data_IF_242248530261
#
_entry.id   IF_242248530261
#
_cell.length_a   1.000
_cell.length_b   1.000
_cell.length_c   1.000
_cell.angle_alpha   90.00
_cell.angle_beta   90.00
_cell.angle_gamma   90.00
#
_symmetry.space_group_name_H-M   'P 1'
#
loop_
_entity.id
_entity.type
_entity.pdbx_description
1 polymer ?
#
# COMPACT_ATOMS: atom_id res chain seq x y z
N UNK A 1 -8.30 -9.54 31.29
CA UNK A 1 -8.53 -8.10 30.63
C UNK A 1 -8.57 -9.18 28.83
N UNK A 2 -9.28 -8.76 28.32
CA UNK A 2 -8.82 -9.31 26.87
C UNK A 2 -8.22 -8.20 26.04
N UNK A 3 -7.34 -8.88 25.38
CA UNK A 3 -6.59 -7.42 24.25
C UNK A 3 -7.86 -6.92 22.93
N UNK A 4 -8.23 -5.94 23.23
CA UNK A 4 -8.97 -4.77 22.30
C UNK A 4 -8.13 -5.52 21.09
N UNK A 5 -8.99 -5.70 20.01
CA UNK A 5 -9.04 -6.15 18.65
C UNK A 5 -8.52 -4.99 18.03
N UNK A 6 -7.60 -5.11 17.32
CA UNK A 6 -6.67 -3.70 16.51
C UNK A 6 -7.98 -3.44 15.23
N UNK A 7 -8.19 -2.19 15.05
CA UNK A 7 -9.02 -1.66 13.83
C UNK A 7 -8.69 -2.17 12.53
N UNK A 8 -9.48 -2.63 11.64
CA UNK A 8 -9.25 -2.62 10.23
C UNK A 8 -8.86 -1.82 9.44
N UNK A 9 -9.16 -0.55 9.84
CA UNK A 9 -9.09 0.70 8.79
C UNK A 9 -8.29 1.75 9.70
N UNK A 10 -7.90 2.81 9.09
CA UNK A 10 -6.61 3.65 8.96
C UNK A 10 -8.26 4.77 9.08
N UNK A 11 -8.12 5.55 10.59
CA UNK A 11 -9.15 6.91 10.21
C UNK A 11 -8.51 8.11 10.45
N UNK A 12 -8.56 8.53 9.21
CA UNK A 12 -7.66 10.02 8.83
C UNK A 12 -8.75 11.07 8.97
N UNK A 13 -8.54 12.46 9.45
CA UNK A 13 -8.84 13.64 9.21
C UNK A 13 -8.09 13.93 8.37
N UNK A 14 -8.57 15.45 7.19
CA UNK A 14 -7.48 16.14 6.78
C UNK A 14 -8.77 17.45 6.90
N UNK A 15 -7.56 18.22 7.79
CA UNK A 15 -8.36 19.76 8.22
C UNK A 15 -7.21 20.90 8.09
N UNK A 16 -7.35 22.04 8.29
CA UNK A 16 -6.46 23.36 8.12
C UNK A 16 -5.71 23.08 8.71
N UNK A 17 -5.05 22.10 9.73
CA UNK A 17 -4.66 22.25 11.08
C UNK A 17 -3.35 20.85 10.42
N UNK A 18 -4.19 20.09 9.43
CA UNK A 18 -3.19 19.17 8.87
C UNK A 18 -3.89 17.87 9.18
N UNK A 19 -2.86 16.58 8.78
CA UNK A 19 -3.14 15.24 9.59
C UNK A 19 -3.02 14.90 10.57
N UNK A 20 -4.42 14.22 10.38
CA UNK A 20 -4.51 13.34 12.29
C UNK A 20 -5.45 12.53 12.07
N UNK A 21 -4.84 11.11 13.03
CA UNK A 21 -4.97 9.51 12.61
C UNK A 21 -5.49 9.20 14.07
N UNK A 22 -6.75 8.71 14.02
CA UNK A 22 -7.80 8.32 15.24
C UNK A 22 -7.26 6.89 15.71
N UNK A 23 -6.73 5.89 15.05
CA UNK A 23 -6.19 4.80 15.08
C UNK A 23 -4.90 4.62 14.38
N UNK A 24 -3.97 4.73 14.90
CA UNK A 24 -2.80 4.41 14.63
C UNK A 24 -2.09 3.10 14.41
N UNK A 25 -2.79 2.74 15.23
CA UNK A 25 -2.31 1.17 15.19
C UNK A 25 -3.76 0.39 14.26
N UNK A 26 -3.43 -0.47 13.16
CA UNK A 26 -4.29 -1.18 12.24
C UNK A 26 -3.65 -2.94 11.84
N UNK A 27 -4.87 -3.60 12.16
CA UNK A 27 -4.70 -4.44 11.64
C UNK A 27 -5.19 -4.53 9.87
N UNK A 28 -4.35 -4.83 9.16
CA UNK A 28 -4.63 -5.43 7.48
C UNK A 28 -5.75 -5.96 7.45
N UNK A 29 -6.71 -6.12 6.18
CA UNK A 29 -7.64 -7.02 5.70
C UNK A 29 -6.93 -7.42 4.72
N UNK A 30 -7.40 -8.74 3.93
CA UNK A 30 -6.91 -10.18 3.36
C UNK A 30 -6.40 -9.24 2.29
N UNK A 31 -6.82 -8.01 1.47
CA UNK A 31 -6.54 -7.62 0.62
C UNK A 31 -5.51 -6.29 0.60
N UNK A 32 -5.12 -5.74 1.96
CA UNK A 32 -4.39 -5.33 2.47
C UNK A 32 -5.09 -4.06 3.46
N UNK A 33 -4.09 -2.88 3.54
CA UNK A 33 -4.54 -1.75 4.47
C UNK A 33 -5.64 -0.56 3.49
N UNK A 34 -7.01 -0.60 4.68
CA UNK A 34 -8.01 0.67 3.79
C UNK A 34 -7.90 1.87 4.97
N UNK A 35 -8.12 2.62 4.33
CA UNK A 35 -7.95 4.32 5.03
C UNK A 35 -9.54 5.09 4.60
N UNK A 36 -9.97 5.15 6.05
CA UNK A 36 -10.97 6.19 5.55
C UNK A 36 -10.55 7.42 5.99
N UNK A 37 -11.14 8.17 4.93
CA UNK A 37 -10.32 9.82 5.58
C UNK A 37 -11.76 10.34 5.38
N UNK A 38 -11.93 11.80 6.57
CA UNK A 38 -12.41 12.31 7.01
C UNK A 38 -11.98 13.86 5.96
N UNK A 39 -12.40 14.37 4.76
CA UNK A 39 -11.74 15.75 4.66
C UNK A 39 -12.62 17.01 4.83
N UNK A 40 -12.18 17.40 5.36
CA UNK A 40 -12.66 19.00 6.18
C UNK A 40 -12.52 19.85 5.37
N UNK A 41 -11.21 20.17 3.83
CA UNK A 41 -10.88 21.10 3.29
C UNK A 41 -11.73 21.57 2.17
N UNK A 42 -12.55 20.47 1.97
CA UNK A 42 -13.56 20.49 0.53
C UNK A 42 -13.25 20.65 -0.45
N UNK A 43 -12.01 19.91 -0.90
CA UNK A 43 -10.78 19.74 -1.94
C UNK A 43 -10.68 18.01 -1.92
N UNK A 44 -10.36 18.29 -3.32
CA UNK A 44 -9.46 16.48 -3.72
C UNK A 44 -8.11 16.83 -3.24
N UNK A 45 -8.16 15.47 -2.29
CA UNK A 45 -6.51 15.16 -1.67
C UNK A 45 -5.96 14.16 -2.13
N UNK A 46 -4.65 14.24 -2.00
CA UNK A 46 -3.73 12.93 -2.10
C UNK A 46 -3.60 12.37 -1.03
N UNK A 47 -3.87 11.10 -0.92
CA UNK A 47 -3.38 10.15 0.34
C UNK A 47 -2.61 9.80 0.07
N UNK A 48 -0.93 9.78 1.07
CA UNK A 48 -0.01 9.72 0.58
C UNK A 48 1.09 8.92 1.82
N UNK A 49 1.23 7.49 1.60
CA UNK A 49 1.76 6.21 2.48
C UNK A 49 2.72 6.25 2.21
N UNK A 50 3.77 6.16 3.38
CA UNK A 50 5.45 5.99 3.31
C UNK A 50 5.93 4.87 4.11
N UNK A 51 6.52 4.15 3.86
CA UNK A 51 7.20 2.64 4.88
C UNK A 51 8.27 2.51 4.02
N UNK A 52 9.92 1.88 5.31
CA UNK A 52 10.75 1.95 4.59
C UNK A 52 11.64 3.09 4.29
N UNK A 53 12.58 3.25 3.26
CA UNK A 53 13.19 4.53 3.31
C UNK A 53 12.83 4.99 1.84
N UNK A 54 11.92 4.95 0.84
CA UNK A 54 12.16 6.07 -0.21
C UNK A 54 10.81 6.07 -1.03
N UNK A 55 10.23 4.68 -0.63
CA UNK A 55 8.70 4.86 -1.13
C UNK A 55 7.53 5.60 -0.54
N UNK A 56 6.57 5.81 -1.29
CA UNK A 56 5.00 6.60 -0.94
C UNK A 56 4.56 6.81 -2.39
N UNK A 57 3.59 5.74 -2.02
CA UNK A 57 2.13 5.37 -2.62
C UNK A 57 1.27 6.78 -2.23
N UNK A 58 0.51 6.65 -3.17
CA UNK A 58 -0.58 8.22 -3.20
C UNK A 58 -2.39 7.96 -4.08
N UNK A 59 -3.08 8.10 -2.93
CA UNK A 59 -4.31 7.89 -3.89
C UNK A 59 -5.24 8.85 -3.95
N UNK A 60 -5.84 9.46 -4.84
CA UNK A 60 -6.99 10.82 -4.21
C UNK A 60 -7.72 10.50 -3.33
N UNK A 61 -7.78 11.22 -2.34
CA UNK A 61 -9.12 11.27 -1.69
C UNK A 61 -10.33 12.21 -2.11
N UNK A 62 -11.91 12.15 -2.58
CA UNK A 62 -12.77 12.95 -2.73
C UNK A 62 -12.76 14.07 -1.08
N UNK A 63 -13.88 14.86 -1.73
CA UNK A 63 -14.38 15.66 0.04
C UNK A 63 -15.36 14.89 0.50
N UNK A 64 -15.40 15.29 1.87
CA UNK A 64 -16.07 14.65 2.83
C UNK A 64 -15.75 13.19 3.40
N UNK A 65 -16.29 12.31 3.52
CA UNK A 65 -16.13 10.93 3.89
C UNK A 65 -15.78 9.88 2.89
N UNK A 66 -14.77 9.71 2.62
CA UNK A 66 -13.98 8.63 1.63
C UNK A 66 -13.77 7.90 2.09
N UNK A 67 -13.54 5.98 1.30
CA UNK A 67 -12.36 5.53 1.91
C UNK A 67 -12.03 5.00 0.36
N UNK A 68 -10.32 5.12 0.57
CA UNK A 68 -9.33 4.81 -0.52
C UNK A 68 -8.73 3.73 -0.03
N UNK A 69 -8.69 2.87 -1.08
CA UNK A 69 -8.49 1.61 -1.45
C UNK A 69 -7.19 1.74 -2.54
N UNK A 70 -6.36 0.79 -2.50
CA UNK A 70 -5.11 0.86 -3.47
C UNK A 70 -5.29 1.14 -4.37
N UNK A 71 -4.45 1.31 -5.16
CA UNK A 71 -4.28 1.50 -6.75
C UNK A 71 -4.38 0.41 -7.66
N UNK A 72 -4.91 -0.45 -7.33
CA UNK A 72 -5.28 -2.05 -8.20
C UNK A 72 -7.00 -1.76 -8.23
N UNK A 73 -7.58 -2.58 -9.26
CA UNK A 73 -8.38 -2.49 -9.51
C UNK A 73 -9.68 -3.32 -8.83
N UNK A 74 -8.93 -3.99 -7.64
CA UNK A 74 -9.67 -4.21 -6.29
C UNK A 74 -8.80 -4.29 -5.17
N UNK A 75 -8.28 -4.29 -4.46
CA UNK A 75 -8.00 -4.39 -3.31
C UNK A 75 -7.54 -3.21 -2.29
N UNK A 76 -6.68 -3.24 -1.29
CA UNK A 76 -6.15 -2.27 -0.12
C UNK A 76 -4.70 -2.06 -0.57
N UNK A 77 -3.83 -1.09 0.09
CA UNK A 77 -2.65 -0.81 -0.05
C UNK A 77 -1.67 -1.69 0.51
N UNK A 78 -0.98 -1.99 -0.25
CA UNK A 78 -0.05 -3.22 -0.19
C UNK A 78 1.13 -2.50 0.77
N UNK A 79 0.27 -2.29 2.18
CA UNK A 79 1.77 -1.56 3.02
C UNK A 79 2.14 -2.53 4.02
N UNK A 80 3.44 -2.73 3.68
CA UNK A 80 3.78 -3.95 4.72
C UNK A 80 3.77 -3.76 6.11
N UNK A 81 4.20 -5.12 6.93
CA UNK A 81 3.61 -4.65 8.53
C UNK A 81 4.85 -3.87 8.83
N UNK A 82 4.55 -3.08 10.31
CA UNK A 82 5.24 -2.44 10.61
C UNK A 82 5.37 -1.06 10.80
N UNK A 83 6.41 -0.21 10.50
CA UNK A 83 6.39 1.27 10.63
C UNK A 83 5.69 1.58 9.47
N UNK A 84 5.03 2.79 9.47
CA UNK A 84 4.53 3.17 8.29
C UNK A 84 4.34 4.76 8.89
N UNK A 85 3.91 5.71 7.72
CA UNK A 85 3.49 6.95 8.07
C UNK A 85 2.60 7.53 6.84
N UNK A 86 1.56 8.43 7.18
CA UNK A 86 0.57 8.95 6.21
C UNK A 86 0.35 10.39 6.11
N UNK A 87 0.28 10.89 5.39
CA UNK A 87 0.06 12.86 5.34
C UNK A 87 -0.92 12.73 4.16
N UNK A 88 -1.95 13.95 4.21
CA UNK A 88 -3.06 14.21 3.68
C UNK A 88 -1.68 14.96 2.81
N UNK A 89 -2.14 15.55 1.49
CA UNK A 89 -1.30 16.59 0.82
C UNK A 89 -2.00 16.66 -0.32
N UNK A 90 -2.65 18.28 -0.11
CA UNK A 90 -3.57 19.24 -0.89
C UNK A 90 -3.02 19.38 -2.41
N UNK A 91 -3.56 19.80 -3.32
CA UNK A 91 -3.30 19.98 -4.63
C UNK A 91 -2.38 21.39 -4.52
N UNK A 92 -1.44 20.85 -5.35
CA UNK A 92 0.33 21.77 -5.40
C UNK A 92 0.96 21.97 -4.31
N UNK A 93 0.78 20.68 -3.52
CA UNK A 93 1.88 21.10 -2.17
C UNK A 93 2.71 19.74 -2.55
N UNK A 94 3.75 19.97 -2.11
CA UNK A 94 5.26 18.84 -2.46
C UNK A 94 4.98 17.84 -1.42
N UNK A 95 4.72 16.66 -2.40
CA UNK A 95 4.60 15.27 -1.15
C UNK A 95 5.92 14.66 -1.01
N UNK A 96 6.82 15.15 -1.16
CA UNK A 96 8.46 14.67 -1.17
C UNK A 96 8.52 15.58 0.50
N UNK A 97 7.98 16.56 0.59
CA UNK A 97 8.06 17.66 1.99
C UNK A 97 7.98 16.80 3.32
N UNK A 98 9.65 16.76 3.99
CA UNK A 98 9.64 16.25 5.20
C UNK A 98 8.54 16.59 6.58
N UNK A 99 7.58 17.39 6.15
CA UNK A 99 6.54 17.91 7.18
C UNK A 99 5.24 16.93 7.39
N UNK A 100 4.57 16.80 8.46
CA UNK A 100 3.28 16.84 8.20
C UNK A 100 2.56 15.32 8.03
N UNK A 101 4.26 14.21 8.12
CA UNK A 101 4.03 12.83 8.46
C UNK A 101 3.03 12.81 9.93
N UNK A 102 2.16 12.13 9.80
CA UNK A 102 1.48 10.80 10.94
C UNK A 102 2.03 9.81 10.85
N UNK A 103 2.41 9.19 12.57
CA UNK A 103 3.22 7.64 12.21
C UNK A 103 1.90 6.70 12.25
N UNK A 104 1.91 5.79 11.77
CA UNK A 104 0.55 4.45 11.89
C UNK A 104 1.73 3.42 12.07
N UNK A 105 1.33 2.24 12.49
CA UNK A 105 1.99 1.06 12.50
C UNK A 105 0.82 -0.34 12.08
N UNK A 106 1.22 -0.75 10.92
CA UNK A 106 0.59 -1.65 10.23
C UNK A 106 0.47 -3.31 10.76
N UNK A 107 -0.36 -3.63 11.92
CA UNK A 107 -0.12 -5.03 12.66
C UNK A 107 -0.67 -6.26 11.80
N UNK A 108 0.16 -7.47 11.00
CA UNK A 108 0.33 -8.43 10.52
C UNK A 108 -0.14 -9.22 11.23
N UNK A 109 -1.35 -10.08 12.16
CA UNK A 109 -1.44 -10.77 13.26
C UNK A 109 -1.37 -12.14 12.53
N UNK A 110 -2.01 -11.96 11.22
CA UNK A 110 -2.53 -13.21 10.29
C UNK A 110 -1.57 -13.85 9.46
N UNK A 111 -0.52 -13.11 9.84
CA UNK A 111 1.19 -13.16 8.38
C UNK A 111 0.26 -13.48 7.00
N UNK A 112 -0.47 -12.78 7.08
CA UNK A 112 -0.61 -12.79 5.02
C UNK A 112 -0.16 -11.98 4.07
N UNK A 113 0.86 -11.16 4.56
CA UNK A 113 1.85 -10.17 4.22
C UNK A 113 2.83 -11.05 3.30
N UNK A 114 2.84 -11.43 2.29
CA UNK A 114 3.89 -11.72 1.45
C UNK A 114 5.34 -10.83 1.21
N UNK A 115 6.48 -10.72 1.73
CA UNK A 115 7.40 -9.65 1.61
C UNK A 115 7.75 -9.61 0.34
N UNK A 116 8.18 -8.28 -0.21
CA UNK A 116 9.06 -8.31 -1.33
C UNK A 116 10.20 -8.06 -1.29
N UNK A 117 11.40 -8.16 -0.38
CA UNK A 117 12.52 -8.59 -0.17
C UNK A 117 12.66 -9.60 -0.10
N UNK A 118 13.66 -10.06 -1.02
CA UNK A 118 14.14 -11.39 -1.33
C UNK A 118 15.26 -11.92 -0.22
N UNK A 119 14.90 -12.68 1.05
CA UNK A 119 15.74 -13.23 1.59
C UNK A 119 17.30 -13.49 1.86
N UNK A 120 17.72 -13.25 0.37
CA UNK A 120 18.82 -14.11 0.03
C UNK A 120 20.26 -12.93 0.00
N UNK A 121 21.36 -13.78 0.12
CA UNK A 121 22.64 -13.04 0.38
C UNK A 121 22.96 -12.07 -0.98
N UNK A 122 22.23 -12.86 -1.55
CA UNK A 122 22.34 -12.88 -3.71
C UNK A 122 21.11 -12.41 -4.00
N UNK A 123 21.41 -10.86 -4.98
CA UNK A 123 19.91 -11.29 -5.11
C UNK A 123 19.95 -10.52 -6.35
N UNK A 124 18.83 -10.67 -7.61
CA UNK A 124 18.69 -10.18 -8.76
C UNK A 124 17.17 -9.74 -8.72
N UNK A 125 17.56 -7.96 -8.49
CA UNK A 125 16.34 -7.39 -8.75
C UNK A 125 16.30 -6.99 -10.54
N UNK A 126 15.04 -7.26 -10.69
CA UNK A 126 14.38 -6.25 -12.37
C UNK A 126 13.03 -5.42 -12.06
N UNK A 127 13.30 -4.43 -12.52
CA UNK A 127 11.96 -4.31 -12.77
C UNK A 127 11.79 -3.87 -14.04
N UNK A 128 10.34 -3.76 -14.21
CA UNK A 128 9.82 -3.75 -15.59
C UNK A 128 8.83 -2.89 -15.62
N UNK A 129 9.04 -1.84 -16.16
CA UNK A 129 8.17 -0.47 -15.65
C UNK A 129 7.01 -0.89 -16.83
N UNK A 130 7.50 -1.24 -18.41
CA UNK A 130 6.83 -1.61 -19.14
C UNK A 130 7.13 -3.17 -19.83
N UNK A 131 5.94 -4.09 -19.98
CA UNK A 131 6.68 -5.20 -20.44
C UNK A 131 6.03 -4.97 -22.53
N UNK A 132 6.77 -4.59 -23.10
CA UNK A 132 6.17 -4.92 -24.34
C UNK A 132 5.40 -6.11 -24.94
N UNK A 133 5.86 -7.15 -24.38
CA UNK A 133 4.44 -8.48 -24.87
C UNK A 133 3.15 -8.48 -24.08
N UNK A 134 2.88 -7.28 -23.28
CA UNK A 134 1.55 -6.82 -22.47
C UNK A 134 0.72 -6.52 -23.58
N UNK A 135 0.80 -7.11 -24.74
CA UNK A 135 -0.23 -6.82 -26.06
C UNK A 135 -1.58 -7.84 -25.90
N UNK A 136 -2.51 -7.12 -25.57
CA UNK A 136 -3.83 -7.59 -25.54
C UNK A 136 -4.18 -8.78 -24.84
N UNK A 137 -3.27 -9.93 -24.32
CA UNK A 137 -3.86 -10.90 -23.29
C UNK A 137 -2.99 -10.05 -22.01
N UNK A 138 -3.55 -9.78 -21.35
CA UNK A 138 -2.94 -9.37 -20.28
C UNK A 138 -2.98 -11.22 -18.78
N UNK A 139 -1.80 -11.40 -19.42
CA UNK A 139 -1.26 -12.60 -18.30
C UNK A 139 -0.78 -11.96 -17.09
N UNK A 140 -1.34 -12.64 -16.21
CA UNK A 140 -0.91 -12.11 -14.75
C UNK A 140 0.41 -11.75 -14.61
N UNK A 141 0.56 -10.50 -13.41
CA UNK A 141 2.12 -10.24 -13.03
C UNK A 141 2.84 -11.66 -12.68
N UNK A 142 2.15 -12.90 -12.50
CA UNK A 142 3.28 -14.19 -11.85
C UNK A 142 3.46 -14.68 -13.41
N UNK A 143 3.06 -14.75 -14.80
CA UNK A 143 3.11 -15.19 -15.59
C UNK A 143 3.81 -14.56 -16.16
N UNK A 144 4.18 -13.23 -16.41
CA UNK A 144 5.01 -12.58 -16.64
C UNK A 144 6.45 -12.25 -16.56
N UNK A 145 6.22 -12.13 -14.85
CA UNK A 145 7.58 -12.94 -14.19
C UNK A 145 8.17 -14.11 -14.90
N UNK A 146 7.52 -15.31 -14.89
CA UNK A 146 8.28 -16.22 -15.18
C UNK A 146 8.60 -16.55 -16.91
N UNK A 147 7.96 -15.55 -17.67
CA UNK A 147 8.24 -15.47 -19.32
C UNK A 147 9.40 -14.95 -19.62
N UNK A 148 9.66 -13.85 -18.57
CA UNK A 148 10.76 -12.78 -19.00
C UNK A 148 12.01 -12.67 -17.85
N UNK A 149 11.82 -12.94 -16.91
CA UNK A 149 12.82 -12.85 -15.85
C UNK A 149 13.69 -14.28 -16.18
N UNK A 150 15.09 -13.93 -16.83
CA UNK A 150 15.79 -14.88 -16.66
C UNK A 150 16.49 -15.45 -15.70
N UNK A 151 16.97 -16.41 -15.78
CA UNK A 151 17.29 -17.56 -14.39
C UNK A 151 16.29 -18.07 -13.29
N UNK A 152 15.42 -18.48 -14.04
CA UNK A 152 14.07 -18.86 -12.97
C UNK A 152 14.23 -20.26 -13.85
N UNK A 153 14.61 -20.96 -12.74
CA UNK A 153 13.99 -22.71 -12.87
C UNK A 153 12.74 -22.92 -12.61
N UNK A 154 12.38 -24.25 -13.16
CA UNK A 154 11.10 -24.79 -13.28
C UNK A 154 10.35 -25.28 -12.04
N UNK A 155 10.99 -25.48 -10.85
CA UNK A 155 10.80 -25.34 -9.61
C UNK A 155 10.77 -24.44 -8.81
N UNK A 156 10.96 -22.94 -9.14
CA UNK A 156 11.08 -21.69 -8.43
C UNK A 156 9.39 -21.66 -8.14
N UNK A 157 9.51 -20.91 -7.06
CA UNK A 157 8.23 -20.67 -6.50
C UNK A 157 8.44 -18.71 -6.89
N UNK A 158 7.45 -18.56 -7.53
CA UNK A 158 7.34 -17.39 -8.24
C UNK A 158 5.51 -17.09 -7.82
N UNK A 159 5.60 -15.96 -6.73
CA UNK A 159 3.80 -15.43 -6.73
C UNK A 159 4.06 -13.63 -6.49
N UNK A 160 3.03 -13.27 -6.33
CA UNK A 160 2.56 -11.77 -6.20
C UNK A 160 3.27 -11.20 -4.82
N UNK A 161 4.22 -10.31 -4.45
CA UNK A 161 4.29 -9.77 -3.34
C UNK A 161 2.81 -9.04 -2.56
N UNK A 162 3.33 -8.55 -1.43
CA UNK A 162 2.06 -8.08 -0.79
C UNK A 162 0.59 -8.60 -0.18
N UNK A 163 -0.09 -8.81 -0.33
CA UNK A 163 -1.54 -9.15 0.54
C UNK A 163 -1.93 -9.64 -0.60
N UNK A 164 -2.87 -10.71 -0.66
CA UNK A 164 -2.96 -11.67 -1.83
C UNK A 164 -4.38 -10.62 -2.15
N UNK A 165 -4.73 -10.79 -3.83
CA UNK A 165 -5.96 -10.02 -4.18
C UNK A 165 -7.81 -10.81 -3.35
N UNK A 166 -8.19 -10.14 -3.03
CA UNK A 166 -9.64 -10.32 -2.41
C UNK A 166 -10.17 -11.72 -3.73
N UNK A 167 -10.30 -12.86 -3.46
CA UNK A 167 -10.85 -14.10 -4.37
C UNK A 167 -11.83 -13.64 -5.56
N UNK A 168 -10.95 -14.31 -6.75
CA UNK A 168 -11.64 -14.15 -8.04
C UNK A 168 -12.57 -15.75 -7.77
#
# INVERSE_FOLDING_TARGET
MWPQANPDVVRVRCDGSGTHVSTPEVRPRADGLHILVDDRLGERLSIVVRYGTDDAIGLGAGPGLSEVTGSGARGGWPVPPGAASLRCVRPGEDAGSPEGWVPIRVIDQDGVYVPADLGCDDTVVGSVDHAASAGAEVRGPVQAARETLPGLWGDDVVEPAGYPEVGT
#
